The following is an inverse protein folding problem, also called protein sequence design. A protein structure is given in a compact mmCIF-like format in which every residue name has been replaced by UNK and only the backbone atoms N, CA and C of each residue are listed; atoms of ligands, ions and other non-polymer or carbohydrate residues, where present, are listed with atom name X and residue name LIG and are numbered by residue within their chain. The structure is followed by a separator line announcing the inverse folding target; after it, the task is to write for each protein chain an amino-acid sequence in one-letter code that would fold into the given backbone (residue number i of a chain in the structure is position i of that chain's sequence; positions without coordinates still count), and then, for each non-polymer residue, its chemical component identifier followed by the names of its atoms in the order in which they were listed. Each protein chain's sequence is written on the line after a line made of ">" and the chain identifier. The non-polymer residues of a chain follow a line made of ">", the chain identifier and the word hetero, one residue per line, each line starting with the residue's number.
data_IF_546674568161
#
_entry.id   IF_546674568161
#
_cell.length_a   1.000
_cell.length_b   1.000
_cell.length_c   1.000
_cell.angle_alpha   90.00
_cell.angle_beta   90.00
_cell.angle_gamma   90.00
#
_symmetry.space_group_name_H-M   'P 1'
#
loop_
_entity.id
_entity.type
_entity.pdbx_description
1 polymer ?
#
# COMPACT_ATOMS: atom_id res chain seq x y z
N UNK A 1 20.80 -0.56 -17.32
CA UNK A 1 19.59 -0.09 -16.41
C UNK A 1 20.00 -1.60 -15.43
N UNK A 2 20.34 -1.02 -14.00
CA UNK A 2 19.81 -2.10 -13.04
C UNK A 2 18.84 -3.02 -12.98
N UNK A 3 19.08 -4.22 -12.65
CA UNK A 3 18.52 -5.84 -12.63
C UNK A 3 16.74 -4.86 -11.94
N UNK A 4 15.61 -4.69 -11.89
CA UNK A 4 14.14 -4.45 -11.51
C UNK A 4 14.22 -4.84 -9.73
N UNK A 5 14.84 -6.31 -9.27
CA UNK A 5 14.75 -6.78 -8.66
C UNK A 5 16.26 -5.60 -7.62
N UNK A 6 16.80 -5.64 -7.86
CA UNK A 6 18.25 -4.95 -7.38
C UNK A 6 17.50 -2.91 -7.71
N UNK A 7 17.05 -2.63 -7.79
CA UNK A 7 16.22 -1.05 -7.44
C UNK A 7 15.51 -1.30 -6.68
N UNK A 8 14.56 -2.40 -6.42
CA UNK A 8 13.45 -2.69 -5.64
C UNK A 8 14.79 -2.98 -4.19
N UNK A 9 15.51 -3.63 -3.93
CA UNK A 9 16.12 -3.89 -2.88
C UNK A 9 16.68 -2.58 -2.35
N UNK A 10 17.17 -1.33 -3.27
CA UNK A 10 17.92 -0.85 -3.08
C UNK A 10 16.77 0.46 -2.59
N UNK A 11 15.63 0.30 -2.50
CA UNK A 11 14.64 1.60 -1.85
C UNK A 11 14.07 1.06 -0.89
N UNK A 12 13.94 -0.44 -0.10
CA UNK A 12 13.99 -1.34 0.45
C UNK A 12 14.94 -1.18 1.57
N UNK A 13 16.20 -0.91 1.25
CA UNK A 13 17.21 -0.33 2.24
C UNK A 13 17.63 0.76 2.53
N UNK A 14 16.81 1.93 1.71
CA UNK A 14 16.83 3.40 2.09
C UNK A 14 16.04 3.46 3.29
N UNK A 15 16.14 4.28 4.21
CA UNK A 15 15.84 4.63 5.27
C UNK A 15 14.68 5.73 5.52
N UNK A 16 15.56 6.90 4.82
CA UNK A 16 14.84 8.28 5.27
C UNK A 16 13.89 8.20 4.10
N UNK A 17 12.40 8.59 4.68
CA UNK A 17 11.39 8.38 3.89
C UNK A 17 11.26 9.33 2.48
N UNK A 18 11.77 10.63 2.40
CA UNK A 18 11.76 11.51 1.55
C UNK A 18 12.93 11.07 0.67
N UNK A 19 14.25 10.40 0.86
CA UNK A 19 15.33 9.77 0.13
C UNK A 19 14.18 8.52 -0.25
N UNK A 20 14.01 7.59 0.23
CA UNK A 20 13.38 6.47 -0.37
C UNK A 20 12.23 6.86 -1.58
N UNK A 21 11.37 7.66 -1.14
CA UNK A 21 10.63 8.25 -2.40
C UNK A 21 10.82 8.57 -3.51
N UNK A 22 12.23 9.64 -3.28
CA UNK A 22 12.37 9.82 -4.18
C UNK A 22 13.56 8.96 -4.81
N UNK A 23 13.97 7.86 -4.50
CA UNK A 23 15.05 6.72 -5.11
C UNK A 23 13.42 5.98 -6.06
N UNK A 24 12.21 5.68 -5.25
CA UNK A 24 11.58 5.07 -5.60
C UNK A 24 10.99 5.90 -7.16
N UNK A 25 10.40 6.61 -7.38
CA UNK A 25 10.17 7.55 -8.39
C UNK A 25 11.41 7.58 -9.64
N UNK A 26 12.33 7.64 -8.69
CA UNK A 26 13.74 7.73 -10.09
C UNK A 26 13.53 5.79 -10.55
N UNK A 27 13.55 5.37 -10.17
CA UNK A 27 13.67 3.86 -10.72
C UNK A 27 12.28 3.32 -11.17
N UNK A 28 11.15 4.11 -11.18
CA UNK A 28 9.55 3.99 -11.61
C UNK A 28 9.89 4.88 -12.93
N UNK A 29 10.53 5.83 -12.95
CA UNK A 29 10.80 6.42 -13.90
C UNK A 29 11.74 6.05 -15.24
N UNK A 30 12.94 5.60 -14.66
CA UNK A 30 13.73 4.70 -15.41
C UNK A 30 12.79 3.56 -16.26
N UNK A 31 12.49 2.17 -15.50
CA UNK A 31 11.79 1.74 -15.67
C UNK A 31 10.53 1.91 -16.87
N UNK A 32 9.72 3.09 -16.24
CA UNK A 32 8.47 3.23 -17.22
C UNK A 32 9.07 4.01 -18.90
N UNK A 33 10.73 4.80 -18.46
CA UNK A 33 11.35 5.28 -20.09
C UNK A 33 11.21 3.74 -20.65
N UNK A 34 12.45 2.49 -20.37
CA UNK A 34 12.57 1.83 -20.74
C UNK A 34 11.57 0.85 -21.45
N UNK A 35 10.08 0.73 -20.66
CA UNK A 35 9.21 0.09 -21.37
C UNK A 35 8.36 0.64 -22.39
N UNK A 36 8.50 2.00 -22.80
CA UNK A 36 8.08 2.99 -23.38
C UNK A 36 8.68 2.61 -24.80
N UNK A 37 10.47 2.86 -25.01
CA UNK A 37 11.29 2.45 -25.52
C UNK A 37 10.76 0.44 -26.37
N UNK A 38 10.03 0.13 -25.86
CA UNK A 38 9.93 -1.29 -25.87
C UNK A 38 11.15 -1.98 -25.41
N UNK A 39 11.89 -2.01 -24.69
CA UNK A 39 12.96 -2.10 -24.19
C UNK A 39 11.92 -3.27 -22.60
N UNK A 40 12.64 -4.68 -22.52
CA UNK A 40 12.21 -5.47 -21.37
C UNK A 40 13.72 -5.38 -20.53
N UNK A 41 13.77 -4.52 -19.44
CA UNK A 41 14.93 -4.60 -18.92
C UNK A 41 15.05 -5.92 -18.11
N UNK A 42 15.94 -6.28 -17.28
CA UNK A 42 16.14 -7.70 -16.75
C UNK A 42 15.40 -7.40 -15.09
N UNK A 43 14.97 -8.36 -14.96
CA UNK A 43 14.00 -8.41 -13.58
C UNK A 43 15.20 -8.77 -12.76
N UNK A 44 15.84 -9.95 -13.15
CA UNK A 44 16.78 -10.60 -12.09
C UNK A 44 16.50 -10.88 -10.68
N UNK A 45 17.45 -11.23 -10.09
CA UNK A 45 16.89 -11.61 -8.59
C UNK A 45 17.87 -10.84 -7.20
N UNK A 46 17.12 -10.41 -6.22
CA UNK A 46 17.46 -9.74 -5.22
C UNK A 46 17.65 -10.24 -3.80
N UNK A 47 17.97 -9.55 -2.72
CA UNK A 47 18.11 -10.76 -1.25
C UNK A 47 17.14 -9.48 -0.31
N UNK A 48 16.40 -9.13 -0.63
CA UNK A 48 15.52 -7.95 -0.31
C UNK A 48 15.62 -8.35 1.58
N UNK A 49 15.88 -7.23 2.39
CA UNK A 49 15.71 -7.48 4.13
C UNK A 49 14.33 -8.09 3.94
N UNK A 50 14.20 -8.72 5.43
CA UNK A 50 13.03 -9.01 5.97
C UNK A 50 11.88 -7.75 6.34
N UNK A 51 12.67 -6.70 6.83
CA UNK A 51 11.70 -5.68 7.24
C UNK A 51 12.41 -4.44 6.27
N UNK A 52 11.92 -3.85 5.57
CA UNK A 52 12.72 -2.25 5.37
C UNK A 52 13.24 -1.66 6.07
N UNK A 53 14.11 -0.61 5.50
CA UNK A 53 14.89 0.56 6.22
C UNK A 53 13.86 1.40 6.85
N UNK A 54 14.05 1.69 8.26
CA UNK A 54 13.03 2.63 8.68
C UNK A 54 13.91 4.02 9.23
N UNK A 55 13.90 5.14 9.24
CA UNK A 55 14.00 6.10 10.00
C UNK A 55 14.36 5.90 11.59
N UNK A 56 14.77 6.74 12.70
CA UNK A 56 14.66 6.41 13.88
C UNK A 56 13.33 7.05 14.79
N UNK A 57 12.74 7.89 13.87
CA UNK A 57 11.44 8.45 13.92
C UNK A 57 10.56 7.42 12.67
N UNK A 58 8.95 7.27 13.02
CA UNK A 58 8.17 8.06 14.23
C UNK A 58 8.81 6.32 15.00
N UNK A 59 8.61 6.69 16.63
CA UNK A 59 8.58 5.48 17.27
C UNK A 59 7.09 4.55 16.81
N UNK A 60 7.89 3.23 16.81
CA UNK A 60 6.37 2.11 16.33
C UNK A 60 5.93 1.80 17.70
N UNK A 61 4.35 2.38 17.35
CA UNK A 61 3.89 1.08 19.25
C UNK A 61 3.10 -0.14 18.41
N UNK A 62 2.78 -0.65 19.44
CA UNK A 62 1.74 -1.90 19.47
C UNK A 62 -0.05 -1.24 19.28
N UNK A 63 -0.39 -1.82 18.44
CA UNK A 63 -1.85 -0.92 18.42
C UNK A 63 -3.02 -0.29 19.40
N UNK A 64 -3.01 -0.97 20.74
CA UNK A 64 -3.20 -1.09 21.62
C UNK A 64 -2.81 0.44 22.00
N UNK A 65 -1.26 0.43 21.89
CA UNK A 65 -0.69 1.63 23.03
C UNK A 65 -0.54 2.68 22.31
N UNK A 66 -1.11 3.08 20.88
CA UNK A 66 -0.75 3.93 20.20
C UNK A 66 -2.55 4.80 20.39
N UNK A 67 -2.04 5.96 20.93
CA UNK A 67 -2.96 7.15 21.41
C UNK A 67 -4.51 7.52 20.76
N UNK A 68 -5.29 7.63 21.37
CA UNK A 68 -6.61 7.83 20.40
C UNK A 68 -6.83 8.55 20.04
N UNK A 69 -6.65 8.75 18.79
CA UNK A 69 -7.50 10.11 18.20
C UNK A 69 -8.47 10.81 18.02
N UNK A 70 -8.72 12.07 18.34
CA UNK A 70 -9.46 12.72 18.43
C UNK A 70 -9.51 13.95 17.11
N UNK A 71 -10.36 13.55 15.91
CA UNK A 71 -10.31 13.84 14.45
C UNK A 71 -10.78 15.24 14.30
N UNK A 72 -11.91 15.48 15.48
CA UNK A 72 -12.26 16.94 15.19
C UNK A 72 -11.46 18.15 16.28
N UNK A 73 -10.42 18.01 16.83
CA UNK A 73 -9.20 19.05 17.23
C UNK A 73 -8.22 18.87 15.91
N UNK A 74 -7.41 20.21 16.21
CA UNK A 74 -6.27 20.62 15.85
C UNK A 74 -5.31 19.11 15.60
N UNK A 75 -5.08 18.99 17.12
CA UNK A 75 -4.05 17.72 17.34
C UNK A 75 -4.44 16.34 16.48
N UNK A 76 -5.60 15.91 16.71
CA UNK A 76 -6.14 14.95 16.27
C UNK A 76 -6.12 14.88 14.56
N UNK A 77 -6.14 16.20 13.90
CA UNK A 77 -6.00 15.92 12.42
C UNK A 77 -4.78 15.76 12.12
N UNK A 78 -3.69 16.23 12.90
CA UNK A 78 -2.39 16.12 12.56
C UNK A 78 -2.00 14.28 12.54
N UNK A 79 -2.30 14.02 14.20
CA UNK A 79 -2.26 12.45 14.17
C UNK A 79 -3.29 11.83 13.24
N UNK A 80 -4.33 12.40 12.29
CA UNK A 80 -4.36 11.43 10.95
C UNK A 80 -3.43 11.77 9.99
N UNK A 81 -3.39 12.60 9.84
CA UNK A 81 -2.39 12.88 8.55
C UNK A 81 -1.29 12.53 8.54
N UNK A 82 -0.41 12.16 9.82
CA UNK A 82 0.91 11.60 10.25
C UNK A 82 0.40 9.88 9.94
N UNK A 83 -0.44 9.49 10.80
CA UNK A 83 -0.98 7.87 10.41
C UNK A 83 -0.92 7.56 8.71
N UNK A 84 -1.86 8.38 8.07
CA UNK A 84 -1.96 8.23 6.33
C UNK A 84 -0.66 8.13 6.03
N UNK A 85 0.56 9.27 6.46
CA UNK A 85 1.43 9.20 5.76
C UNK A 85 2.46 8.04 5.65
N UNK A 86 2.12 7.53 7.37
CA UNK A 86 2.74 6.39 7.94
C UNK A 86 2.57 4.90 7.13
N UNK A 87 1.04 4.75 6.65
CA UNK A 87 0.58 4.09 5.92
C UNK A 87 1.04 4.15 4.68
N UNK A 88 1.36 5.17 3.58
CA UNK A 88 1.48 5.26 2.48
C UNK A 88 3.21 5.12 2.07
N UNK A 89 3.97 5.35 3.37
CA UNK A 89 5.18 4.97 3.46
C UNK A 89 5.68 3.28 3.66
N UNK A 90 4.63 2.64 4.13
CA UNK A 90 4.65 0.98 4.50
C UNK A 90 4.15 0.50 2.95
N UNK A 91 3.20 1.49 2.20
CA UNK A 91 2.69 1.03 0.88
C UNK A 91 3.89 0.77 -0.47
N UNK A 92 4.59 2.05 -0.06
CA UNK A 92 5.77 1.99 -0.74
C UNK A 92 6.79 1.11 -0.65
N UNK A 93 7.15 0.71 0.34
CA UNK A 93 7.69 -0.83 0.91
C UNK A 93 7.15 -1.85 0.47
N UNK A 94 5.90 -2.01 0.63
CA UNK A 94 5.12 -3.46 0.12
C UNK A 94 4.87 -3.74 -1.22
N UNK A 95 5.05 -2.21 -2.37
CA UNK A 95 5.24 -2.49 -3.41
C UNK A 95 6.13 -2.87 -4.40
N UNK A 96 7.45 -2.25 -3.49
CA UNK A 96 8.55 -2.59 -3.57
C UNK A 96 9.18 -4.05 -3.77
N UNK A 97 8.36 -4.68 -2.65
CA UNK A 97 9.06 -5.53 -1.86
C UNK A 97 8.54 -7.30 -2.83
N UNK A 98 6.98 -6.83 -2.79
CA UNK A 98 6.28 -7.85 -3.93
C UNK A 98 7.08 -8.32 -5.23
N UNK A 99 7.81 -7.54 -5.81
CA UNK A 99 8.66 -6.98 -6.98
C UNK A 99 10.00 -7.95 -6.25
N UNK A 100 11.01 -7.58 -5.75
CA UNK A 100 11.93 -8.22 -5.01
C UNK A 100 11.91 -9.67 -4.80
N UNK A 101 11.18 -9.82 -3.56
CA UNK A 101 10.87 -10.97 -3.03
C UNK A 101 10.58 -12.44 -4.03
N UNK A 102 9.48 -12.16 -4.88
CA UNK A 102 8.92 -13.33 -5.75
C UNK A 102 9.57 -13.18 -7.25
N UNK A 103 10.80 -12.84 -7.15
CA UNK A 103 11.44 -13.10 -8.56
C UNK A 103 11.98 -14.51 -9.21
N UNK A 104 11.02 -15.17 -7.60
CA UNK A 104 11.15 -17.24 -7.93
C UNK A 104 10.01 -17.43 -9.32
N UNK A 105 9.05 -16.30 -8.86
CA UNK A 105 7.66 -17.02 -9.84
C UNK A 105 7.93 -15.68 -11.21
N UNK A 106 7.58 -17.46 -12.17
CA UNK A 106 7.60 -16.44 -13.65
C UNK A 106 6.30 -15.62 -13.95
N UNK A 107 6.48 -14.49 -13.71
CA UNK A 107 5.33 -13.38 -13.89
C UNK A 107 5.81 -12.79 -15.59
N UNK A 108 4.02 -12.19 -16.11
CA UNK A 108 4.32 -11.19 -17.59
C UNK A 108 4.87 -9.91 -17.26
N UNK A 109 5.52 -9.01 -18.01
CA UNK A 109 5.90 -7.49 -17.71
C UNK A 109 5.15 -6.81 -17.15
N UNK A 110 4.05 -7.20 -17.74
CA UNK A 110 2.61 -6.29 -16.93
C UNK A 110 3.10 -6.12 -15.20
N UNK A 111 3.23 -7.53 -14.78
CA UNK A 111 2.80 -7.51 -13.40
C UNK A 111 4.11 -6.33 -12.69
N UNK A 112 5.23 -6.34 -13.54
CA UNK A 112 5.75 -5.09 -12.78
C UNK A 112 5.47 -3.73 -13.26
N UNK A 113 4.97 -3.66 -14.37
CA UNK A 113 4.52 -2.24 -14.84
C UNK A 113 3.49 -1.91 -14.04
N UNK A 114 2.78 -2.82 -13.66
CA UNK A 114 1.64 -2.28 -12.67
C UNK A 114 1.90 -2.27 -10.58
N UNK A 115 3.07 -2.73 -10.38
CA UNK A 115 3.75 -3.01 -9.06
C UNK A 115 4.78 -1.93 -9.20
N UNK A 116 5.52 -1.40 -10.00
CA UNK A 116 6.36 -0.13 -9.83
C UNK A 116 5.47 1.12 -10.36
N UNK A 117 4.27 1.11 -10.97
CA UNK A 117 3.44 2.19 -10.96
C UNK A 117 3.10 2.73 -9.68
N UNK A 118 2.22 1.55 -9.27
CA UNK A 118 1.88 1.34 -7.61
C UNK A 118 2.58 2.09 -6.78
N UNK A 119 3.94 2.00 -6.42
CA UNK A 119 5.11 2.41 -5.62
C UNK A 119 5.41 4.14 -5.90
N UNK A 120 5.21 4.28 -7.16
CA UNK A 120 5.77 5.58 -7.59
C UNK A 120 4.30 6.52 -6.92
N UNK A 121 2.81 5.94 -7.25
CA UNK A 121 2.04 6.82 -6.88
C UNK A 121 1.90 7.02 -5.41
N UNK A 122 2.17 5.82 -4.44
CA UNK A 122 2.26 5.65 -3.18
C UNK A 122 4.21 6.43 -2.64
N UNK A 123 5.00 6.99 -3.52
CA UNK A 123 5.96 8.16 -3.02
C UNK A 123 5.40 9.16 -3.45
N UNK A 124 4.40 9.37 -4.17
CA UNK A 124 3.76 10.48 -4.28
C UNK A 124 2.87 11.18 -3.10
N UNK A 125 1.73 9.75 -2.82
CA UNK A 125 1.16 9.93 -1.79
C UNK A 125 1.64 10.28 -0.49
N UNK A 126 2.85 9.67 0.04
CA UNK A 126 3.99 9.95 1.32
C UNK A 126 3.85 11.56 1.07
N UNK A 127 4.35 11.77 -0.30
CA UNK A 127 5.14 13.24 -0.05
C UNK A 127 3.82 14.09 -0.03
N UNK A 128 2.88 14.18 -0.53
CA UNK A 128 1.60 14.55 -0.09
C UNK A 128 1.02 15.18 1.45
N UNK A 129 0.83 13.98 2.39
CA UNK A 129 0.85 13.90 3.82
C UNK A 129 2.24 14.75 4.14
N UNK A 130 3.46 14.30 4.03
CA UNK A 130 4.17 15.29 4.49
C UNK A 130 4.19 16.56 4.30
N UNK A 131 4.12 17.41 2.98
CA UNK A 131 3.47 18.49 2.77
C UNK A 131 2.27 19.18 3.53
N UNK A 132 1.83 18.82 4.14
CA UNK A 132 0.36 18.67 4.73
C UNK A 132 0.85 18.75 5.83
N UNK A 133 1.40 17.97 6.45
CA UNK A 133 1.99 18.17 8.05
C UNK A 133 2.81 19.14 8.29
N UNK A 134 3.70 19.49 7.04
CA UNK A 134 4.86 21.01 7.46
C UNK A 134 3.94 22.02 7.12
N UNK A 135 2.74 22.03 6.29
CA UNK A 135 1.97 23.14 6.59
C UNK A 135 1.67 22.96 7.85
N UNK A 136 1.25 22.29 8.16
CA UNK A 136 0.66 22.73 9.90
C UNK A 136 1.75 22.26 11.23
N UNK A 137 2.49 22.77 10.75
CA UNK A 137 3.61 22.51 11.44
C UNK A 137 3.92 21.90 12.42
N UNK A 138 3.85 20.66 12.01
CA UNK A 138 4.45 18.84 12.23
C UNK A 138 4.94 18.07 11.42
N UNK A 139 5.86 17.16 11.35
CA UNK A 139 6.49 16.50 10.12
C UNK A 139 6.31 15.04 10.47
N UNK A 140 6.54 14.40 9.57
CA UNK A 140 6.30 12.65 9.65
C UNK A 140 7.67 12.11 10.68
N UNK A 141 6.74 11.58 11.48
CA UNK A 141 8.21 11.27 12.84
C UNK A 141 7.59 12.17 14.06
N UNK A 142 6.56 13.03 14.27
CA UNK A 142 6.45 13.49 15.43
C UNK A 142 5.59 13.58 15.73
N UNK A 143 4.74 11.82 16.05
CA UNK A 143 4.00 11.08 16.31
C UNK A 143 4.59 10.34 16.62
N UNK A 144 3.96 9.25 17.27
CA UNK A 144 3.98 7.48 17.11
C UNK A 144 3.78 7.37 16.26
N UNK A 145 3.98 5.95 15.91
CA UNK A 145 3.09 5.29 14.62
C UNK A 145 2.63 3.68 15.29
N UNK A 146 1.80 2.57 14.16
CA UNK A 146 1.52 1.33 14.36
C UNK A 146 2.92 0.65 14.03
N UNK A 147 3.09 -0.32 14.37
CA UNK A 147 4.04 -1.49 13.71
C UNK A 147 3.49 -2.41 13.17
N UNK A 148 1.94 -2.47 12.79
CA UNK A 148 1.42 -3.63 12.41
C UNK A 148 1.22 -3.90 11.09
N UNK A 149 1.46 -2.91 9.80
CA UNK A 149 1.35 -3.01 9.01
C UNK A 149 2.84 -4.61 7.91
N UNK A 150 3.54 -3.95 8.07
CA UNK A 150 4.93 -4.68 7.77
C UNK A 150 4.44 -6.29 7.88
N UNK A 151 3.29 -6.58 9.03
CA UNK A 151 3.25 -8.09 9.13
C UNK A 151 2.70 -8.81 7.94
N UNK A 152 1.61 -8.13 7.27
CA UNK A 152 1.54 -8.78 6.43
C UNK A 152 2.12 -9.30 5.47
N UNK A 153 3.26 -8.07 5.27
CA UNK A 153 4.55 -9.20 4.26
C UNK A 153 5.75 -10.31 4.90
N UNK A 154 5.65 -9.89 6.03
CA UNK A 154 5.98 -10.96 7.19
C UNK A 154 5.53 -12.83 6.82
N UNK A 155 4.09 -12.55 7.09
CA UNK A 155 2.99 -13.55 7.25
C UNK A 155 2.83 -14.30 5.89
N UNK A 156 3.44 -13.30 5.23
CA UNK A 156 2.92 -13.74 3.29
C UNK A 156 4.60 -14.18 2.77
N UNK A 157 5.79 -13.80 3.48
CA UNK A 157 6.95 -14.00 2.95
C UNK A 157 7.41 -15.12 1.73
N UNK A 158 6.81 -16.21 1.80
CA UNK A 158 6.71 -17.13 1.00
C UNK A 158 5.85 -17.57 0.21
N UNK A 159 4.34 -16.87 0.02
CA UNK A 159 3.25 -17.10 -0.36
C UNK A 159 3.03 -15.65 -1.51
N UNK A 160 3.22 -15.93 -2.73
CA UNK A 160 2.69 -14.81 -3.68
C UNK A 160 1.05 -14.61 -3.33
N UNK A 161 0.39 -15.66 -3.05
CA UNK A 161 -1.32 -15.66 -3.68
C UNK A 161 -1.54 -15.06 -2.25
N UNK A 162 -1.20 -15.58 -1.12
CA UNK A 162 -1.47 -14.88 0.34
C UNK A 162 -0.93 -13.57 0.01
N UNK A 163 -0.02 -13.06 -0.42
CA UNK A 163 0.61 -11.46 -0.34
C UNK A 163 -0.45 -10.89 -0.94
N UNK A 164 -1.02 -11.14 -2.00
CA UNK A 164 -1.97 -10.49 -3.38
C UNK A 164 -3.02 -10.50 -2.56
N UNK A 165 -3.50 -11.37 -1.90
CA UNK A 165 -4.99 -11.77 -1.39
C UNK A 165 -5.25 -10.41 -0.11
N UNK A 166 -4.13 -10.57 1.02
CA UNK A 166 -4.03 -9.55 2.15
C UNK A 166 -3.64 -8.10 2.06
N UNK A 167 -2.64 -7.85 0.87
CA UNK A 167 -2.14 -6.74 0.92
C UNK A 167 -2.46 -5.64 -0.14
N UNK A 168 -2.78 -5.75 -1.26
CA UNK A 168 -3.69 -5.35 -2.32
C UNK A 168 -5.06 -5.75 -1.87
N UNK A 169 -5.53 -6.47 -1.88
CA UNK A 169 -7.01 -7.48 -1.64
C UNK A 169 -7.55 -6.79 -0.28
N UNK A 170 -7.14 -6.54 0.58
CA UNK A 170 -7.63 -6.11 1.58
C UNK A 170 -6.88 -4.82 2.39
N UNK A 171 -5.49 -4.51 2.46
CA UNK A 171 -5.11 -3.34 3.29
C UNK A 171 -5.31 -2.42 2.51
N UNK A 172 -4.99 -2.29 1.18
CA UNK A 172 -5.26 -1.43 0.38
C UNK A 172 -7.24 -0.97 -0.11
N UNK A 173 -7.57 -2.16 -0.01
CA UNK A 173 -9.06 -1.84 -0.08
C UNK A 173 -9.72 -1.57 1.04
N UNK A 174 -9.06 -1.17 1.97
CA UNK A 174 -9.61 -0.28 3.35
C UNK A 174 -9.29 1.50 2.94
N UNK A 175 -8.35 1.36 2.60
CA UNK A 175 -8.29 2.97 1.93
C UNK A 175 -9.54 3.33 1.01
N UNK A 176 -10.34 2.71 0.40
CA UNK A 176 -11.35 2.96 -0.68
C UNK A 176 -12.60 3.29 0.94
N UNK A 177 -12.68 2.54 1.73
CA UNK A 177 -13.24 2.18 2.76
C UNK A 177 -13.53 4.04 3.84
N UNK A 178 -11.93 4.34 3.80
CA UNK A 178 -11.96 5.01 5.10
C UNK A 178 -12.24 6.30 4.52
N UNK A 179 -11.48 6.53 3.52
CA UNK A 179 -10.93 8.03 2.76
C UNK A 179 -12.08 9.09 2.46
N UNK A 180 -12.70 8.49 2.26
CA UNK A 180 -14.06 9.74 2.02
C UNK A 180 -14.55 10.22 3.34
N UNK A 181 -14.56 9.40 4.73
CA UNK A 181 -14.62 10.13 5.41
C UNK A 181 -13.70 11.13 6.08
N UNK A 182 -12.72 11.00 5.53
CA UNK A 182 -11.48 11.63 6.12
C UNK A 182 -11.71 12.45 5.25
N UNK A 183 -12.09 12.71 4.04
CA UNK A 183 -12.32 13.90 3.08
C UNK A 183 -13.54 14.63 3.58
N UNK A 184 -14.17 14.40 4.14
CA UNK A 184 -15.46 14.65 5.03
C UNK A 184 -15.08 15.77 6.01
N UNK A 185 -14.22 15.37 6.85
CA UNK A 185 -13.48 15.86 8.03
C UNK A 185 -12.87 16.99 7.47
N UNK A 186 -12.06 17.16 6.99
CA UNK A 186 -10.78 17.86 6.32
C UNK A 186 -11.45 19.22 5.76
N UNK A 187 -12.84 18.99 4.80
CA UNK A 187 -13.61 20.15 4.33
C UNK A 187 -14.16 20.47 5.46
N UNK A 188 -14.72 19.83 6.67
CA UNK A 188 -15.02 20.63 8.07
C UNK A 188 -14.49 21.54 8.12
N UNK A 189 -13.25 21.26 8.58
CA UNK A 189 -11.96 22.08 8.99
C UNK A 189 -11.75 22.92 8.14
N UNK A 190 -11.83 23.35 6.59
CA UNK A 190 -11.31 23.96 5.84
C UNK A 190 -9.93 24.00 5.88
N UNK A 191 -9.23 22.91 5.46
CA UNK A 191 -8.10 22.26 5.73
C UNK A 191 -7.76 21.70 4.37
N UNK A 192 -8.00 23.11 3.15
CA UNK A 192 -7.88 22.77 1.56
C UNK A 192 -7.07 21.69 1.00
N UNK A 193 -5.35 21.99 1.22
CA UNK A 193 -4.47 21.13 1.12
C UNK A 193 -4.14 19.39 1.53
N UNK A 194 -4.52 19.20 2.96
CA UNK A 194 -5.32 17.64 3.20
C UNK A 194 -6.38 16.97 2.45
N UNK A 195 -7.42 18.26 1.78
CA UNK A 195 -8.57 17.60 0.90
C UNK A 195 -8.27 17.43 -0.29
N UNK A 196 -7.32 18.15 -1.07
CA UNK A 196 -6.93 17.60 -2.78
C UNK A 196 -5.72 16.74 -2.53
N UNK A 197 -5.12 16.55 -1.05
CA UNK A 197 -4.38 15.71 -1.14
C UNK A 197 -5.15 13.88 -1.08
N UNK A 198 -5.81 14.06 -0.02
CA UNK A 198 -6.56 12.97 0.22
C UNK A 198 -7.16 12.36 -1.26
N UNK A 199 -7.87 13.51 -2.23
CA UNK A 199 -9.13 13.62 -3.11
C UNK A 199 -8.06 12.85 -4.26
N UNK A 200 -6.65 13.18 -4.40
CA UNK A 200 -5.19 12.28 -5.26
C UNK A 200 -5.68 11.29 -4.59
N UNK A 201 -5.06 10.63 -3.75
CA UNK A 201 -4.70 9.40 -3.33
C UNK A 201 -6.10 8.76 -3.78
N UNK A 202 -7.45 8.66 -3.01
CA UNK A 202 -8.76 8.28 -3.10
C UNK A 202 -8.77 7.81 -4.75
N UNK A 203 -8.31 8.82 -5.60
CA UNK A 203 -8.28 8.87 -6.97
C UNK A 203 -7.36 7.25 -7.92
N UNK A 204 -6.45 7.56 -7.11
CA UNK A 204 -5.49 6.39 -7.50
C UNK A 204 -5.21 4.98 -6.78
N UNK A 205 -6.33 5.00 -5.56
CA UNK A 205 -6.24 3.76 -4.54
C UNK A 205 -6.85 2.51 -5.20
N UNK A 206 -7.76 2.95 -6.14
CA UNK A 206 -8.77 2.02 -6.68
C UNK A 206 -8.18 1.02 -8.04
N UNK A 207 -7.00 1.82 -8.40
CA UNK A 207 -5.95 1.27 -9.31
C UNK A 207 -5.25 -0.18 -8.55
N UNK A 208 -4.57 0.23 -7.27
CA UNK A 208 -3.43 -0.85 -6.95
C UNK A 208 -4.43 -1.98 -5.67
N UNK A 209 -5.65 -1.37 -5.68
CA UNK A 209 -6.69 -2.81 -5.49
C UNK A 209 -7.01 -3.49 -6.73
N UNK A 210 -7.33 -2.79 -7.93
CA UNK A 210 -7.31 -3.59 -9.16
C UNK A 210 -6.15 -4.27 -9.46
N UNK A 211 -4.90 -3.77 -9.26
CA UNK A 211 -3.59 -4.94 -9.55
C UNK A 211 -3.50 -5.60 -8.77
N UNK A 212 -3.70 -5.71 -7.53
CA UNK A 212 -4.33 -6.92 -6.57
C UNK A 212 -5.07 -7.81 -7.47
N UNK A 213 -6.79 -7.75 -7.27
CA UNK A 213 -7.59 -8.40 -8.16
C UNK A 213 -7.01 -8.95 -9.48
N UNK A 214 -6.35 -8.49 -10.15
CA UNK A 214 -6.10 -9.08 -11.47
C UNK A 214 -4.73 -10.10 -11.44
N UNK A 215 -4.06 -10.19 -10.76
CA UNK A 215 -2.63 -10.68 -10.53
C UNK A 215 -3.15 -12.07 -9.50
N UNK A 216 -3.98 -11.68 -8.79
CA UNK A 216 -4.53 -12.80 -7.86
C UNK A 216 -5.56 -13.61 -9.02
N UNK A 217 -6.36 -12.91 -9.94
CA UNK A 217 -7.04 -14.00 -11.04
C UNK A 217 -6.25 -14.54 -11.45
N UNK A 218 -5.22 -13.97 -12.41
CA UNK A 218 -4.63 -14.54 -12.98
C UNK A 218 -3.58 -15.65 -12.70
N UNK A 219 -3.14 -15.93 -11.08
CA UNK A 219 -2.46 -16.83 -10.84
C UNK A 219 -3.60 -17.86 -10.32
N UNK A 220 -5.00 -17.60 -10.03
CA UNK A 220 -5.77 -18.67 -10.05
C UNK A 220 -6.37 -19.52 -11.27
N UNK A 221 -6.16 -18.46 -12.20
CA UNK A 221 -6.49 -19.09 -13.69
C UNK A 221 -5.10 -19.91 -14.02
N UNK A 222 -3.99 -19.77 -13.86
CA UNK A 222 -2.93 -20.43 -14.09
C UNK A 222 -2.93 -21.82 -13.35
N UNK A 223 -3.53 -22.18 -12.27
CA UNK A 223 -3.32 -23.42 -11.12
C UNK A 223 -4.90 -23.72 -11.35
N UNK A 224 -5.58 -22.97 -12.09
CA UNK A 224 -7.16 -23.71 -12.46
C UNK A 224 -7.83 -24.03 -10.99
N UNK A 225 -7.80 -22.63 -10.00
CA UNK A 225 -8.39 -22.57 -8.92
C UNK A 225 -9.43 -21.56 -9.39
N UNK A 226 -10.45 -21.78 -8.36
CA UNK A 226 -11.66 -20.81 -8.27
C UNK A 226 -11.15 -19.54 -7.38
N UNK A 227 -10.69 -18.35 -7.58
CA UNK A 227 -10.63 -17.19 -7.19
C UNK A 227 -11.21 -16.91 -5.12
N UNK A 228 -12.59 -17.23 -5.26
CA UNK A 228 -12.99 -16.73 -4.22
C UNK A 228 -13.06 -17.63 -3.04
N UNK A 229 -12.70 -18.82 -3.64
CA UNK A 229 -12.63 -20.00 -2.35
C UNK A 229 -10.67 -19.70 -1.80
N UNK A 230 -9.91 -19.70 -2.78
CA UNK A 230 -8.84 -19.38 -2.48
C UNK A 230 -8.43 -17.73 -1.36
N UNK A 231 -9.43 -17.19 -2.11
CA UNK A 231 -8.92 -15.65 -1.72
C UNK A 231 -9.84 -15.69 0.10
N UNK A 232 -11.00 -16.13 0.43
CA UNK A 232 -11.15 -16.83 1.27
C UNK A 232 -10.50 -17.53 2.34
N UNK A 233 -9.99 -18.60 2.02
CA UNK A 233 -8.97 -19.29 2.82
C UNK A 233 -7.62 -18.52 3.01
N UNK A 234 -7.06 -18.04 2.33
CA UNK A 234 -5.97 -17.04 2.27
C UNK A 234 -6.06 -15.89 3.42
N UNK A 235 -7.25 -15.14 3.27
CA UNK A 235 -7.49 -14.18 3.99
C UNK A 235 -7.70 -14.90 5.51
N UNK A 236 -8.66 -15.75 5.55
CA UNK A 236 -8.77 -16.43 7.24
C UNK A 236 -7.24 -17.11 7.68
N UNK A 237 -6.26 -17.06 6.79
CA UNK A 237 -4.95 -17.74 7.18
C UNK A 237 -4.10 -16.71 7.48
N UNK A 238 -4.07 -14.99 6.66
CA UNK A 238 -3.17 -14.52 7.18
C UNK A 238 -3.51 -12.96 7.74
N UNK A 239 -4.56 -13.14 7.82
CA UNK A 239 -5.81 -11.80 8.19
C UNK A 239 -5.94 -12.04 9.10
N UNK A 240 -5.80 -11.53 10.14
CA UNK A 240 -5.72 -11.26 11.78
C UNK A 240 -6.91 -10.43 12.38
N UNK A 241 -6.82 -9.22 11.33
CA UNK A 241 -7.60 -8.18 12.35
C UNK A 241 -9.27 -7.97 12.27
N UNK A 242 -10.16 -8.90 11.12
CA UNK A 242 -11.18 -8.90 10.63
C UNK A 242 -11.67 -8.06 9.68
N UNK A 243 -12.46 -8.05 8.70
CA UNK A 243 -12.91 -7.06 7.90
C UNK A 243 -14.02 -6.45 8.50
N UNK A 244 -14.27 -5.39 8.47
CA UNK A 244 -15.50 -4.55 8.91
C UNK A 244 -16.04 -3.34 8.29
N UNK A 245 -17.32 -3.69 8.25
CA UNK A 245 -18.17 -2.37 7.31
C UNK A 245 -17.59 -0.77 8.35
N UNK A 246 -18.35 0.19 7.24
CA UNK A 246 -18.57 0.23 5.37
C UNK A 246 -17.91 -0.42 5.02
N UNK A 247 -18.32 -1.13 3.44
CA UNK A 247 -17.86 -1.31 2.59
C UNK A 247 -18.16 -0.24 1.51
N UNK A 248 -17.32 0.54 0.63
CA UNK A 248 -16.87 0.95 -0.64
C UNK A 248 -17.41 -0.07 -1.83
N UNK A 249 -18.96 -0.61 -1.32
CA UNK A 249 -19.05 -1.34 -2.66
C UNK A 249 -19.22 -1.29 -4.12
N UNK A 250 -19.37 0.35 -4.60
CA UNK A 250 -19.14 0.98 -5.75
C UNK A 250 -17.33 0.66 -6.29
N UNK A 251 -16.54 1.33 -5.65
CA UNK A 251 -14.94 1.37 -5.56
C UNK A 251 -14.04 -0.25 -5.66
N UNK A 252 -14.97 -1.14 -4.46
CA UNK A 252 -14.43 -2.26 -4.28
C UNK A 252 -15.07 -2.96 -5.58
N UNK A 253 -15.99 -3.15 -6.28
CA UNK A 253 -16.63 -3.93 -7.50
C UNK A 253 -15.75 -3.04 -8.59
N UNK A 254 -15.50 -1.37 -8.86
CA UNK A 254 -14.23 -1.16 -9.58
C UNK A 254 -13.05 -1.45 -9.76
N UNK A 255 -12.53 -1.90 -8.95
CA UNK A 255 -11.38 -2.80 -8.43
C UNK A 255 -11.26 -4.29 -8.64
N UNK A 256 -12.42 -4.69 -9.21
CA UNK A 256 -13.14 -6.15 -9.33
C UNK A 256 -12.96 -6.80 -8.27
N UNK A 257 -13.34 -6.53 -7.13
CA UNK A 257 -13.83 -6.87 -5.76
C UNK A 257 -14.86 -6.91 -5.73
N UNK A 258 -16.24 -8.09 -6.07
CA UNK A 258 -17.51 -8.14 -5.68
C UNK A 258 -18.14 -8.72 -4.25
N UNK A 259 -18.97 -8.32 -3.89
CA UNK A 259 -19.16 -8.31 -2.65
C UNK A 259 -19.12 -9.63 -1.77
N UNK A 260 -19.03 -10.83 -2.70
CA UNK A 260 -18.88 -12.06 -2.29
C UNK A 260 -17.48 -12.81 -1.85
N UNK A 261 -16.68 -11.76 -2.25
CA UNK A 261 -15.05 -11.93 -1.72
C UNK A 261 -14.92 -11.72 -0.45
N UNK A 262 -15.75 -10.37 0.30
CA UNK A 262 -15.30 -9.80 1.20
C UNK A 262 -16.61 -9.96 2.26
N UNK A 263 -17.77 -10.07 2.09
CA UNK A 263 -18.85 -10.20 3.07
C UNK A 263 -18.88 -11.09 4.02
N UNK A 264 -19.18 -12.12 3.15
CA UNK A 264 -18.91 -13.53 4.05
C UNK A 264 -17.45 -13.49 4.74
N UNK A 265 -16.84 -12.75 4.80
CA UNK A 265 -15.42 -12.66 5.77
C UNK A 265 -15.75 -11.37 6.78
N UNK A 266 -16.53 -10.90 6.25
CA UNK A 266 -17.30 -9.76 7.71
C UNK A 266 -17.27 -9.97 9.18
N UNK A 267 -16.65 -9.33 10.35
CA UNK A 267 -16.90 -10.02 11.22
C UNK A 267 -17.97 -8.63 11.55
N UNK A 268 -19.12 -9.38 12.56
CA UNK A 268 -20.01 -8.78 13.38
C UNK A 268 -21.15 -8.51 12.40
N UNK A 269 -21.26 -9.41 11.33
CA UNK A 269 -22.57 -9.25 10.84
C UNK A 269 -23.54 -9.70 11.02
#
# INVERSE_FOLDING_TARGET
>A
MLPLAHMAEAVLRTADGRAKTALSRKYAAEWRAAREAKDMPEVGHANPPLHPSRPEKPELLHPRDVPKRKPGSPQGRIALLHAVAHIELNAVDLHWDIIARFTHVDMPPGFYDDWVKAADEESKHFNLMCDCLEELGSFYGDLPAHAGMWRAAEDTVDDLMGRLAVVPMVLEARGLDVTPGMITLFKKANVTSAVEALETIYAEEVAHVAYGSKWFHFLCGRENLDPKDVFHDLVRTYFHGGLKPPFNEEKRADAGLPPDFYWPLAVGS
#
